data_IF_097911973916
#
_entry.id   IF_097911973916
#
_cell.length_a   1.000
_cell.length_b   1.000
_cell.length_c   1.000
_cell.angle_alpha   90.00
_cell.angle_beta   90.00
_cell.angle_gamma   90.00
#
_symmetry.space_group_name_H-M   'P 1'
#
loop_
_entity.id
_entity.type
_entity.pdbx_description
1 polymer ?
#
# COMPACT_ATOMS: atom_id res chain seq x y z
N UNK A 1 10.02 -17.17 -15.63
CA UNK A 1 9.39 -19.04 -15.88
C UNK A 1 8.08 -19.21 -15.03
N UNK A 2 7.46 -18.23 -14.70
CA UNK A 2 6.20 -18.22 -13.74
C UNK A 2 5.68 -16.93 -13.78
N UNK A 3 5.77 -15.86 -14.38
CA UNK A 3 4.91 -14.38 -14.43
C UNK A 3 3.97 -14.16 -15.43
N UNK A 4 3.04 -14.45 -14.91
CA UNK A 4 1.52 -14.10 -15.38
C UNK A 4 1.46 -12.79 -16.48
N UNK A 5 0.72 -13.40 -17.73
CA UNK A 5 0.75 -12.60 -18.39
C UNK A 5 0.32 -11.07 -18.43
N UNK A 6 0.79 -9.90 -18.15
CA UNK A 6 0.17 -8.79 -18.31
C UNK A 6 -1.31 -8.47 -18.09
N UNK A 7 -2.09 -9.06 -19.26
CA UNK A 7 -3.62 -9.15 -19.70
C UNK A 7 -4.30 -9.63 -19.05
N UNK A 8 -3.39 -10.78 -18.08
CA UNK A 8 -4.33 -11.89 -17.34
C UNK A 8 -4.82 -11.10 -16.36
N UNK A 9 -6.35 -11.74 -15.96
CA UNK A 9 -7.23 -11.37 -14.92
C UNK A 9 -6.20 -11.54 -13.37
N UNK A 10 -6.30 -10.14 -12.36
CA UNK A 10 -5.64 -10.93 -10.89
C UNK A 10 -3.57 -10.62 -11.48
N UNK A 11 -3.32 -10.56 -12.64
CA UNK A 11 -2.17 -10.20 -12.63
C UNK A 11 -1.18 -8.90 -11.73
N UNK A 12 -0.35 -8.48 -11.46
CA UNK A 12 0.27 -7.66 -11.13
C UNK A 12 0.02 -6.33 -11.97
N UNK A 13 0.11 -6.29 -12.94
CA UNK A 13 -0.66 -5.19 -14.02
C UNK A 13 -1.83 -5.33 -13.93
N UNK A 14 -2.50 -5.71 -14.18
CA UNK A 14 -4.20 -5.73 -13.71
C UNK A 14 -4.54 -4.97 -12.44
N UNK A 15 -3.83 -5.48 -11.82
CA UNK A 15 -4.32 -4.76 -10.14
C UNK A 15 -3.74 -3.15 -10.22
N UNK A 16 -2.57 -3.09 -11.04
CA UNK A 16 -1.86 -1.62 -11.07
C UNK A 16 -2.91 -0.96 -11.62
N UNK A 17 -3.05 -1.03 -12.97
CA UNK A 17 -4.28 -0.77 -14.04
C UNK A 17 -5.55 -0.47 -13.08
N UNK A 18 -5.96 -0.95 -12.14
CA UNK A 18 -7.59 -0.72 -11.67
C UNK A 18 -8.21 0.47 -10.93
N UNK A 19 -9.07 0.60 -11.32
CA UNK A 19 -9.48 2.09 -11.40
C UNK A 19 -10.49 1.88 -9.85
N UNK A 20 -10.31 2.76 -9.06
CA UNK A 20 -11.55 2.94 -7.79
C UNK A 20 -12.71 2.30 -8.83
N UNK A 21 -13.32 3.26 -9.55
CA UNK A 21 -14.63 2.56 -9.90
C UNK A 21 -14.55 1.10 -10.25
N UNK A 22 -13.63 0.52 -10.97
CA UNK A 22 -13.57 -1.07 -11.40
C UNK A 22 -13.22 -1.65 -9.89
N UNK A 23 -12.33 -1.13 -9.25
CA UNK A 23 -12.07 -2.19 -7.95
C UNK A 23 -12.93 -2.13 -7.16
N UNK A 24 -14.38 -1.32 -6.99
CA UNK A 24 -15.51 -1.68 -6.40
C UNK A 24 -16.54 -2.31 -6.68
N UNK A 25 -16.23 -2.79 -7.83
CA UNK A 25 -17.33 -3.37 -8.77
C UNK A 25 -16.83 -5.16 -8.82
N UNK A 26 -15.55 -5.31 -8.78
CA UNK A 26 -14.71 -6.51 -9.01
C UNK A 26 -15.17 -7.24 -7.71
N UNK A 27 -15.75 -8.56 -8.55
CA UNK A 27 -16.08 -9.63 -7.75
C UNK A 27 -14.91 -10.37 -7.05
N UNK A 28 -14.20 -10.42 -6.29
CA UNK A 28 -12.82 -10.55 -4.95
C UNK A 28 -12.70 -12.12 -4.94
N UNK A 29 -11.66 -12.98 -5.23
CA UNK A 29 -12.03 -14.39 -5.17
C UNK A 29 -11.74 -14.49 -3.13
N UNK A 30 -12.43 -15.26 -2.80
CA UNK A 30 -12.40 -15.41 -1.55
C UNK A 30 -11.19 -16.22 -0.99
N UNK A 31 -10.60 -15.55 -0.13
CA UNK A 31 -9.06 -15.94 0.22
C UNK A 31 -9.43 -17.40 1.65
N UNK A 32 -8.97 -18.00 1.42
CA UNK A 32 -9.36 -19.15 2.55
C UNK A 32 -8.37 -18.39 3.81
N UNK A 33 -8.40 -18.62 4.67
CA UNK A 33 -7.47 -18.39 6.30
C UNK A 33 -6.14 -19.26 5.79
N UNK A 34 -5.17 -18.47 6.89
CA UNK A 34 -3.52 -19.58 6.91
C UNK A 34 -4.39 -20.84 7.76
N UNK A 35 -3.29 -21.59 7.30
CA UNK A 35 -3.43 -23.18 8.05
C UNK A 35 -4.50 -24.08 6.72
N UNK A 36 -4.31 -23.64 5.59
CA UNK A 36 -4.90 -24.38 4.88
C UNK A 36 -4.67 -25.14 4.13
N UNK A 37 -3.29 -25.45 3.63
CA UNK A 37 -2.32 -26.57 2.44
C UNK A 37 -2.33 -27.05 3.84
N UNK A 38 -1.95 -28.27 4.04
CA UNK A 38 -1.59 -29.45 4.88
C UNK A 38 -0.84 -29.92 4.47
N UNK A 39 -0.36 -30.30 3.13
CA UNK A 39 0.59 -30.44 2.66
C UNK A 39 1.10 -30.20 0.72
N UNK A 40 2.02 -30.18 0.51
CA UNK A 40 2.51 -30.32 -0.92
C UNK A 40 3.47 -30.42 -1.54
N UNK A 41 3.57 -30.66 -2.97
CA UNK A 41 4.60 -30.76 -3.56
C UNK A 41 4.64 -30.71 -4.96
N UNK A 42 6.36 -30.28 -5.37
CA UNK A 42 6.11 -30.12 -6.60
C UNK A 42 6.19 -31.01 -7.92
N UNK A 43 5.11 -30.83 -9.22
CA UNK A 43 5.57 -31.93 -9.82
C UNK A 43 5.66 -31.44 -11.65
N UNK A 44 5.94 -32.65 -12.28
CA UNK A 44 6.74 -32.27 -13.53
C UNK A 44 5.15 -32.01 -14.54
N UNK A 45 3.94 -32.49 -13.82
CA UNK A 45 2.92 -32.61 -14.73
C UNK A 45 2.55 -30.57 -15.32
N UNK A 46 1.89 -30.55 -16.48
CA UNK A 46 1.18 -29.50 -16.55
C UNK A 46 -0.02 -29.37 -15.82
N UNK A 47 -0.16 -28.49 -15.15
CA UNK A 47 -1.53 -27.79 -14.69
C UNK A 47 -2.48 -26.84 -14.80
N UNK A 48 -3.62 -26.76 -15.40
CA UNK A 48 -4.21 -25.35 -15.42
C UNK A 48 -3.91 -24.09 -15.16
N UNK A 49 -4.09 -22.91 -15.77
CA UNK A 49 -3.36 -21.44 -15.03
C UNK A 49 -4.53 -20.71 -14.93
N UNK A 50 -5.34 -21.00 -15.30
CA UNK A 50 -6.72 -20.23 -15.25
C UNK A 50 -7.41 -20.45 -13.81
N UNK A 51 -8.05 -19.21 -12.99
CA UNK A 51 -9.03 -19.28 -11.94
C UNK A 51 -10.01 -19.07 -12.44
N UNK A 52 -10.89 -20.37 -11.68
CA UNK A 52 -12.48 -20.28 -12.07
C UNK A 52 -13.08 -19.46 -11.48
N UNK A 53 -14.47 -19.32 -11.69
CA UNK A 53 -14.81 -17.67 -11.57
C UNK A 53 -15.77 -18.15 -9.92
N UNK A 54 -15.61 -19.46 -9.74
CA UNK A 54 -15.87 -19.25 -7.67
C UNK A 54 -14.92 -20.30 -7.14
N UNK A 55 -13.03 -20.68 -7.64
CA UNK A 55 -11.99 -21.05 -7.06
C UNK A 55 -11.62 -19.72 -5.53
N UNK A 56 -11.32 -20.64 -4.70
CA UNK A 56 -11.18 -19.71 -3.23
C UNK A 56 -9.36 -20.17 -3.55
N UNK A 57 -8.84 -19.03 -3.34
CA UNK A 57 -7.56 -18.89 -2.54
C UNK A 57 -6.74 -18.70 -1.74
N UNK A 58 -5.91 -19.79 -1.54
CA UNK A 58 -4.85 -20.18 -0.74
C UNK A 58 -4.51 -18.97 0.09
N UNK A 59 -4.09 -19.02 1.68
CA UNK A 59 -3.74 -17.72 2.44
C UNK A 59 -2.33 -17.42 1.73
N UNK A 60 -1.57 -16.38 1.96
CA UNK A 60 -0.27 -16.02 1.67
C UNK A 60 0.70 -17.01 2.35
N UNK A 61 0.68 -16.62 3.69
CA UNK A 61 1.38 -17.19 4.90
C UNK A 61 1.57 -18.91 4.26
N UNK A 62 0.51 -19.82 4.04
CA UNK A 62 0.58 -20.90 3.44
C UNK A 62 1.46 -21.08 1.87
N UNK A 63 1.36 -20.23 0.94
CA UNK A 63 2.12 -20.04 -0.35
C UNK A 63 3.07 -19.68 0.12
N UNK A 64 3.65 -19.01 1.08
CA UNK A 64 5.56 -18.45 0.78
C UNK A 64 6.16 -19.60 1.06
N UNK A 65 5.96 -20.83 1.34
CA UNK A 65 7.14 -22.02 1.11
C UNK A 65 6.85 -22.45 -0.12
N UNK A 66 6.01 -22.35 -0.67
CA UNK A 66 6.13 -22.81 -1.64
C UNK A 66 6.80 -21.96 -3.16
N UNK A 67 6.15 -20.44 -2.75
CA UNK A 67 6.57 -19.85 -3.33
C UNK A 67 8.18 -19.29 -3.56
N UNK A 68 9.07 -19.81 -2.30
CA UNK A 68 10.22 -19.56 -2.25
C UNK A 68 10.86 -21.20 -2.63
N UNK A 69 10.57 -22.48 -2.95
CA UNK A 69 11.18 -23.21 -4.08
C UNK A 69 10.87 -23.12 -5.15
N UNK A 70 9.82 -22.59 -5.70
CA UNK A 70 9.28 -22.47 -7.06
C UNK A 70 10.21 -22.21 -8.10
N UNK A 71 11.27 -21.31 -7.98
CA UNK A 71 12.43 -21.44 -8.94
C UNK A 71 13.53 -22.31 -8.99
N UNK A 72 13.93 -22.76 -7.78
CA UNK A 72 14.62 -23.81 -7.61
C UNK A 72 13.50 -25.55 -8.64
N UNK A 73 12.60 -25.40 -7.96
CA UNK A 73 11.63 -26.82 -8.55
C UNK A 73 11.62 -26.48 -10.24
N UNK A 74 11.26 -25.00 -10.70
CA UNK A 74 11.18 -24.76 -11.84
C UNK A 74 12.84 -25.33 -12.52
N UNK A 75 14.20 -25.27 -12.55
CA UNK A 75 14.85 -25.46 -12.78
C UNK A 75 15.36 -27.13 -12.48
N UNK A 76 14.16 -27.93 -11.75
CA UNK A 76 14.80 -29.14 -11.76
C UNK A 76 13.79 -29.72 -13.17
N UNK A 77 12.51 -29.09 -13.49
CA UNK A 77 11.97 -29.43 -14.09
C UNK A 77 10.14 -29.54 -13.94
N UNK A 78 10.44 -28.89 -12.98
CA UNK A 78 8.86 -29.12 -12.27
C UNK A 78 7.82 -28.30 -13.23
N UNK A 79 6.49 -28.19 -12.99
CA UNK A 79 5.97 -26.91 -13.57
C UNK A 79 4.34 -26.59 -12.74
N UNK A 80 4.67 -27.51 -12.07
CA UNK A 80 3.23 -27.57 -11.02
C UNK A 80 3.28 -27.68 -10.04
N UNK A 81 2.52 -27.07 -8.77
CA UNK A 81 2.44 -28.34 -7.41
C UNK A 81 0.99 -28.56 -7.12
N UNK A 82 1.45 -29.77 -6.75
CA UNK A 82 0.05 -31.00 -6.15
C UNK A 82 -0.33 -30.30 -4.55
N UNK A 83 -1.42 -29.77 -4.24
CA UNK A 83 -1.78 -28.83 -3.09
C UNK A 83 -2.49 -29.83 -2.16
N UNK A 84 -3.01 -30.24 -1.07
CA UNK A 84 -3.51 -31.32 -0.34
C UNK A 84 -4.03 -29.76 0.62
N UNK A 85 -5.65 -29.42 0.17
CA UNK A 85 -6.38 -28.40 1.25
C UNK A 85 -7.02 -29.07 2.41
N UNK A 86 -6.78 -28.48 3.34
CA UNK A 86 -8.22 -29.25 4.80
C UNK A 86 -8.67 -27.88 4.61
N UNK A 87 -10.35 -27.83 4.47
CA UNK A 87 -10.99 -26.97 4.36
C UNK A 87 -12.43 -28.31 4.89
N UNK A 88 -12.88 -27.45 6.47
CA UNK A 88 -13.94 -27.69 6.86
C UNK A 88 -13.97 -29.11 7.77
N UNK A 89 -12.36 -29.43 7.87
CA UNK A 89 -12.15 -30.71 7.62
C UNK A 89 -11.91 -32.05 6.96
N UNK A 90 -12.42 -31.46 5.94
CA UNK A 90 -12.05 -32.31 4.71
C UNK A 90 -10.39 -31.97 4.03
N UNK A 91 -10.35 -32.74 3.34
CA UNK A 91 -8.98 -33.17 2.74
C UNK A 91 -9.06 -32.91 1.38
N UNK A 92 -8.84 -31.77 0.16
CA UNK A 92 -9.20 -32.15 -1.21
C UNK A 92 -7.64 -31.53 -1.90
N UNK A 93 -7.28 -32.51 -3.02
CA UNK A 93 -6.35 -32.20 -3.84
C UNK A 93 -6.43 -31.72 -5.28
N UNK A 94 -5.66 -30.33 -5.25
CA UNK A 94 -5.91 -29.87 -6.21
C UNK A 94 -4.14 -29.51 -7.25
N UNK A 95 -4.06 -29.65 -7.95
CA UNK A 95 -2.43 -29.58 -9.61
C UNK A 95 -2.71 -27.94 -9.39
N UNK A 96 -2.13 -26.85 -9.07
CA UNK A 96 -1.78 -25.77 -9.96
C UNK A 96 -0.61 -25.54 -10.34
N UNK A 97 -0.57 -24.89 -11.91
CA UNK A 97 0.22 -24.15 -12.47
C UNK A 97 1.41 -23.13 -11.48
N UNK A 98 2.65 -23.20 -11.74
CA UNK A 98 3.38 -21.75 -10.84
C UNK A 98 2.68 -20.20 -11.41
N UNK A 99 2.36 -20.43 -12.29
CA UNK A 99 1.70 -18.98 -13.09
C UNK A 99 0.08 -18.61 -12.45
N UNK A 100 -0.34 -19.75 -11.56
CA UNK A 100 -1.65 -19.82 -10.48
C UNK A 100 -1.50 -19.47 -9.47
N UNK A 101 -0.32 -20.18 -9.11
CA UNK A 101 0.45 -19.78 -7.74
C UNK A 101 0.88 -18.27 -7.27
N UNK A 102 1.24 -17.70 -8.44
CA UNK A 102 1.65 -16.31 -9.06
C UNK A 102 0.52 -15.48 -8.51
N UNK A 103 -0.51 -15.06 -9.11
CA UNK A 103 -1.96 -15.30 -9.36
C UNK A 103 -2.49 -15.33 -7.86
N UNK A 104 -2.62 -16.41 -7.33
CA UNK A 104 -2.75 -16.24 -6.12
C UNK A 104 -2.11 -15.08 -4.89
N UNK A 105 -1.01 -15.27 -5.22
CA UNK A 105 0.03 -14.27 -4.00
C UNK A 105 -0.26 -12.98 -4.49
N UNK A 106 -0.67 -12.51 -5.82
CA UNK A 106 -1.05 -10.83 -6.43
C UNK A 106 -2.20 -10.72 -5.51
N UNK A 107 -3.41 -11.28 -5.65
CA UNK A 107 -5.15 -11.87 -4.88
C UNK A 107 -4.63 -11.20 -3.35
N UNK A 108 -3.86 -11.91 -2.67
CA UNK A 108 -3.16 -11.60 -1.37
C UNK A 108 -2.64 -10.44 -0.78
N UNK A 109 -1.72 -10.11 -2.27
CA UNK A 109 -1.11 -9.25 -2.13
C UNK A 109 -2.09 -7.70 -1.85
N UNK A 110 -3.03 -7.79 -3.28
CA UNK A 110 -3.61 -6.78 -3.23
C UNK A 110 -5.16 -6.63 -2.86
N UNK A 111 -5.31 -7.64 -1.58
CA UNK A 111 -6.90 -7.68 -0.53
C UNK A 111 -6.95 -6.29 0.07
N UNK A 112 -6.47 -5.80 0.50
CA UNK A 112 -6.30 -4.21 1.50
C UNK A 112 -6.61 -3.52 0.39
N UNK A 113 -6.01 -3.35 -0.30
CA UNK A 113 -6.29 -2.36 -1.74
C UNK A 113 -7.98 -2.51 -2.10
N UNK A 114 -8.38 -3.34 -2.36
CA UNK A 114 -9.66 -3.40 -3.41
C UNK A 114 -10.40 -3.41 -1.96
N UNK A 115 -10.35 -3.64 -0.77
CA UNK A 115 -11.08 -3.44 0.25
C UNK A 115 -11.11 -1.48 0.69
N UNK A 116 -10.13 -1.76 0.54
CA UNK A 116 -9.91 -0.26 0.64
C UNK A 116 -10.75 0.89 -0.36
N UNK A 117 -10.28 0.73 -1.86
CA UNK A 117 -11.27 1.31 -2.78
C UNK A 117 -12.42 1.45 -2.70
N UNK A 118 -13.04 0.04 -2.60
CA UNK A 118 -14.38 0.01 -1.56
C UNK A 118 -15.14 0.86 -0.87
N UNK A 119 -14.32 0.83 0.11
CA UNK A 119 -14.99 1.49 0.82
C UNK A 119 -14.86 3.06 0.63
N UNK A 120 -13.81 3.75 0.29
CA UNK A 120 -13.60 5.36 -0.37
C UNK A 120 -14.49 5.60 -1.45
N UNK A 121 -14.81 4.35 -2.20
CA UNK A 121 -15.85 4.44 -3.67
C UNK A 121 -17.28 5.12 -2.76
N UNK A 122 -17.62 3.88 -1.85
CA UNK A 122 -19.05 3.88 -0.79
C UNK A 122 -18.95 5.01 -0.43
N UNK A 123 -18.15 5.64 0.60
CA UNK A 123 -17.74 6.95 1.18
C UNK A 123 -18.20 8.39 0.49
N UNK A 124 -17.58 8.39 -0.98
CA UNK A 124 -17.14 9.44 -1.66
C UNK A 124 -18.67 9.53 -2.06
N UNK A 125 -19.28 7.96 -2.79
CA UNK A 125 -20.46 8.46 -3.37
C UNK A 125 -21.52 8.42 -2.61
N UNK A 126 -21.75 8.25 -1.41
CA UNK A 126 -22.92 8.70 -0.78
C UNK A 126 -22.51 9.99 0.28
N UNK A 127 -21.86 10.60 0.48
CA UNK A 127 -21.18 11.77 0.86
C UNK A 127 -21.50 13.24 0.35
N UNK A 128 -21.21 12.95 -1.20
CA UNK A 128 -21.54 14.09 -1.91
C UNK A 128 -20.39 14.96 -1.68
N UNK A 129 -19.68 14.96 -1.30
CA UNK A 129 -18.38 15.48 -0.67
C UNK A 129 -17.73 16.19 -2.19
N UNK A 130 -17.46 15.19 -3.40
CA UNK A 130 -17.20 15.56 -4.71
C UNK A 130 -17.77 15.74 -5.68
N UNK A 131 -17.87 17.49 -6.47
CA UNK A 131 -18.86 17.42 -7.44
C UNK A 131 -18.89 16.13 -8.04
N UNK A 132 -19.90 16.17 -9.33
CA UNK A 132 -19.72 14.79 -9.71
C UNK A 132 -18.64 14.61 -11.09
N UNK A 133 -18.13 15.81 -11.53
CA UNK A 133 -17.15 16.25 -12.05
C UNK A 133 -15.86 15.26 -12.10
N UNK A 134 -15.30 15.87 -10.35
CA UNK A 134 -14.64 15.35 -9.21
C UNK A 134 -14.46 13.57 -9.11
N UNK A 135 -16.22 13.22 -9.37
CA UNK A 135 -16.44 11.99 -8.81
C UNK A 135 -16.18 11.26 -9.70
N UNK A 136 -16.16 11.77 -10.90
CA UNK A 136 -16.12 10.52 -11.86
C UNK A 136 -14.31 10.39 -12.48
N UNK A 137 -13.46 11.64 -12.39
CA UNK A 137 -12.42 11.35 -11.82
C UNK A 137 -11.45 10.62 -11.12
N UNK A 138 -12.21 10.38 -9.95
CA UNK A 138 -11.84 9.77 -8.72
C UNK A 138 -12.06 8.32 -9.30
N UNK A 139 -13.19 7.96 -9.60
CA UNK A 139 -13.55 6.95 -9.90
C UNK A 139 -12.63 6.21 -11.41
N UNK A 140 -12.35 6.97 -11.98
CA UNK A 140 -11.13 6.47 -13.52
C UNK A 140 -9.76 6.78 -13.06
N UNK A 141 -9.52 6.95 -11.33
CA UNK A 141 -8.22 6.80 -11.37
C UNK A 141 -7.58 5.48 -11.10
N UNK A 142 -6.28 5.63 -11.07
CA UNK A 142 -6.10 4.04 -10.99
C UNK A 142 -5.91 4.17 -9.44
N UNK A 143 -6.80 3.27 -8.32
CA UNK A 143 -5.96 2.82 -7.14
C UNK A 143 -4.57 2.93 -6.58
N UNK A 144 -3.78 2.66 -6.87
CA UNK A 144 -2.40 2.60 -6.85
C UNK A 144 -1.51 3.77 -7.52
N UNK A 145 -2.53 4.69 -7.94
CA UNK A 145 -1.90 6.13 -7.93
C UNK A 145 -1.22 6.55 -7.10
N UNK A 146 -0.49 7.55 -7.02
CA UNK A 146 0.54 8.66 -6.26
C UNK A 146 -0.19 9.57 -6.37
N UNK A 147 -0.65 10.54 -5.32
CA UNK A 147 -0.99 11.71 -5.15
C UNK A 147 0.05 12.57 -5.97
N UNK A 148 -0.23 13.24 -6.78
CA UNK A 148 0.96 14.55 -7.57
C UNK A 148 0.73 16.38 -6.79
N UNK A 149 1.74 16.75 -6.67
CA UNK A 149 2.49 18.03 -6.40
C UNK A 149 2.59 17.99 -5.09
N UNK A 150 2.57 16.80 -4.11
CA UNK A 150 3.17 16.50 -2.64
C UNK A 150 4.55 16.22 -3.02
N UNK A 151 5.23 16.90 -1.44
CA UNK A 151 6.78 15.80 -1.83
C UNK A 151 6.92 14.56 -1.50
N UNK A 152 5.96 14.38 -0.33
CA UNK A 152 5.84 13.01 0.59
C UNK A 152 5.05 12.22 -0.06
N UNK A 153 4.20 11.94 -1.41
CA UNK A 153 3.04 11.67 -1.87
C UNK A 153 3.59 10.33 -2.25
N UNK A 154 4.48 9.39 -2.28
CA UNK A 154 5.32 7.97 -2.91
C UNK A 154 3.95 7.02 -2.29
N UNK A 155 3.41 7.40 -1.39
CA UNK A 155 2.12 6.12 -1.25
C UNK A 155 1.26 6.00 -2.49
N UNK A 156 0.27 5.20 -2.25
CA UNK A 156 -0.43 4.59 -3.47
C UNK A 156 -2.10 5.18 -2.73
N UNK A 157 -3.20 5.98 -3.55
CA UNK A 157 -4.16 6.54 -2.88
C UNK A 157 -5.13 5.90 -2.27
N UNK A 158 -4.92 4.32 -2.63
CA UNK A 158 -6.25 3.50 -1.82
C UNK A 158 -5.93 3.73 -0.15
N UNK A 159 -4.56 4.19 0.28
CA UNK A 159 -4.30 4.32 1.80
C UNK A 159 -4.86 5.84 2.20
N UNK A 160 -5.75 6.15 1.38
CA UNK A 160 -6.39 7.09 1.88
C UNK A 160 -7.92 7.03 2.83
N UNK A 161 -7.90 5.11 2.58
CA UNK A 161 -8.85 4.86 3.19
C UNK A 161 -9.15 4.68 4.52
N UNK A 162 -7.85 4.91 5.25
CA UNK A 162 -7.47 5.32 6.94
C UNK A 162 -7.98 6.15 7.57
N UNK A 163 -8.60 7.22 6.42
CA UNK A 163 -9.13 8.55 6.84
C UNK A 163 -10.56 8.59 6.95
N UNK A 164 -11.01 7.03 6.79
CA UNK A 164 -12.56 6.69 7.13
C UNK A 164 -12.72 5.70 8.54
N UNK A 165 -13.49 6.40 9.10
CA UNK A 165 -13.94 5.31 10.77
C UNK A 165 -12.79 5.71 11.59
N UNK A 166 -12.62 4.46 12.48
CA UNK A 166 -11.64 4.76 13.38
C UNK A 166 -10.50 3.63 12.77
N UNK A 167 -9.50 3.77 11.71
CA UNK A 167 -8.62 3.16 11.52
C UNK A 167 -7.02 3.77 11.74
N UNK A 168 -6.00 3.14 12.19
CA UNK A 168 -5.05 3.68 12.12
C UNK A 168 -4.16 4.68 11.11
N UNK A 169 -3.91 5.84 11.07
CA UNK A 169 -3.08 6.06 10.03
C UNK A 169 -2.21 6.01 9.78
N UNK A 170 -2.10 6.27 8.26
CA UNK A 170 -0.37 5.78 7.78
C UNK A 170 0.35 7.12 8.05
N UNK A 171 1.93 6.81 7.88
CA UNK A 171 2.46 8.02 8.53
C UNK A 171 2.30 8.80 7.87
N UNK A 172 2.81 8.06 5.96
CA UNK A 172 2.54 9.05 4.70
C UNK A 172 1.52 9.95 4.85
N UNK A 173 0.39 9.38 5.00
CA UNK A 173 -1.08 10.54 4.74
C UNK A 173 -1.12 11.24 5.63
N UNK A 174 -0.29 11.14 7.57
CA UNK A 174 -0.42 11.95 7.78
C UNK A 174 0.96 13.85 7.36
N UNK A 175 1.61 12.99 7.24
CA UNK A 175 3.36 13.87 6.33
C UNK A 175 2.14 15.12 5.35
N UNK A 176 1.37 13.89 4.08
CA UNK A 176 1.02 14.60 3.25
C UNK A 176 -0.35 15.46 3.62
N UNK A 177 -0.94 14.99 4.79
CA UNK A 177 -1.87 16.50 4.87
C UNK A 177 -1.34 17.49 5.31
N UNK A 178 -0.06 16.97 6.19
CA UNK A 178 0.83 18.05 6.61
C UNK A 178 1.11 19.49 5.86
N UNK A 179 1.99 18.50 4.93
CA UNK A 179 2.40 19.59 3.71
C UNK A 179 1.14 20.33 3.00
N UNK A 180 -0.22 19.71 2.78
CA UNK A 180 -1.04 20.38 2.03
C UNK A 180 -1.68 21.54 3.42
N UNK A 181 -1.28 21.71 4.36
CA UNK A 181 -1.51 22.23 5.84
C UNK A 181 -0.82 23.55 5.32
N UNK A 182 0.62 22.81 5.38
CA UNK A 182 1.86 24.04 4.79
C UNK A 182 1.18 25.09 3.25
N UNK A 183 1.06 24.10 2.76
CA UNK A 183 0.25 24.66 1.20
C UNK A 183 -0.77 25.54 1.79
N UNK A 184 -1.61 26.01 2.60
CA UNK A 184 -2.90 26.50 2.71
C UNK A 184 -2.31 27.72 3.30
N UNK A 185 -1.49 27.40 4.56
CA UNK A 185 -0.26 28.29 5.07
C UNK A 185 0.03 29.20 4.20
N UNK A 186 0.79 28.91 3.24
CA UNK A 186 1.47 29.66 2.06
C UNK A 186 0.46 30.49 1.19
N UNK A 187 -0.79 29.68 0.75
CA UNK A 187 -1.35 30.81 -0.04
C UNK A 187 -2.26 31.53 0.42
N UNK A 188 -2.40 31.66 1.85
CA UNK A 188 -2.90 32.60 3.05
C UNK A 188 -1.71 33.51 3.13
N UNK A 189 -0.46 33.52 2.80
CA UNK A 189 -0.04 34.41 3.65
C UNK A 189 0.63 35.41 2.40
N UNK A 190 0.29 36.60 2.51
CA UNK A 190 1.20 37.70 1.92
C UNK A 190 3.03 37.91 1.40
N UNK A 191 3.68 37.20 2.37
CA UNK A 191 4.82 36.63 3.02
C UNK A 191 5.30 35.68 1.86
N UNK A 192 6.26 36.70 1.02
CA UNK A 192 8.05 35.84 0.07
C UNK A 192 7.60 34.21 0.51
N UNK A 193 7.99 34.21 2.02
CA UNK A 193 8.31 33.27 2.74
C UNK A 193 7.28 33.17 3.60
N UNK A 194 6.81 32.09 3.96
CA UNK A 194 5.63 31.64 5.29
C UNK A 194 6.44 31.59 6.33
N UNK A 195 5.46 32.40 7.19
CA UNK A 195 6.01 32.22 8.73
C UNK A 195 5.68 31.22 9.72
N UNK A 196 5.51 30.09 8.73
CA UNK A 196 5.23 28.50 9.44
C UNK A 196 6.36 27.36 8.99
N UNK A 197 6.96 26.72 9.56
CA UNK A 197 7.33 25.38 8.95
C UNK A 197 6.91 24.28 9.81
N UNK A 198 6.04 23.52 8.85
CA UNK A 198 6.09 22.22 9.65
C UNK A 198 6.88 21.08 9.25
N UNK A 199 7.67 20.04 10.15
CA UNK A 199 8.77 19.19 9.61
C UNK A 199 7.79 17.90 9.95
N UNK A 200 8.70 16.97 9.03
CA UNK A 200 7.67 15.47 8.58
C UNK A 200 7.93 14.51 10.37
N UNK A 201 7.46 13.44 10.52
CA UNK A 201 7.08 12.59 11.29
C UNK A 201 8.62 11.99 11.72
N UNK A 202 8.82 11.54 10.73
CA UNK A 202 10.97 11.71 10.68
C UNK A 202 11.67 12.22 11.10
N UNK A 203 11.92 13.67 10.72
CA UNK A 203 12.65 14.45 11.21
C UNK A 203 12.98 14.61 12.73
N UNK A 204 12.51 14.48 14.07
CA UNK A 204 12.80 14.32 14.76
C UNK A 204 13.65 13.07 15.34
N UNK A 205 12.99 12.02 14.63
CA UNK A 205 13.72 10.46 15.30
C UNK A 205 15.15 10.66 14.28
N UNK A 206 15.29 11.00 12.95
CA UNK A 206 16.79 11.48 12.66
C UNK A 206 17.65 12.34 13.23
N UNK A 207 16.92 13.53 13.67
CA UNK A 207 17.94 14.31 14.57
C UNK A 207 18.50 13.63 15.72
N UNK A 208 17.28 13.23 16.61
CA UNK A 208 17.75 12.17 17.78
C UNK A 208 18.62 11.41 17.32
N UNK A 209 18.88 10.49 17.05
CA UNK A 209 19.66 9.03 16.13
C UNK A 209 21.26 10.05 16.02
N UNK A 210 21.24 11.25 15.00
CA UNK A 210 22.76 11.45 14.50
C UNK A 210 23.10 12.66 15.95
N UNK A 211 22.27 13.14 16.83
CA UNK A 211 22.98 14.09 17.90
C UNK A 211 23.43 12.66 18.83
N UNK A 212 23.17 11.86 18.99
CA UNK A 212 23.29 10.51 19.64
C UNK A 212 24.94 9.82 19.48
N UNK A 213 25.27 10.05 17.95
CA UNK A 213 26.34 9.74 17.30
C UNK A 213 27.84 10.52 17.89
N UNK A 214 28.87 9.31 17.54
CA UNK A 214 30.24 10.16 18.29
C UNK A 214 31.25 9.69 17.21
N UNK A 215 31.53 11.31 15.99
CA UNK A 215 31.77 12.60 16.27
C UNK A 215 30.01 13.07 16.19
N UNK A 216 28.98 13.85 16.97
CA UNK A 216 27.66 14.30 16.65
C UNK A 216 27.70 14.23 15.07
N UNK A 217 26.53 14.08 14.57
CA UNK A 217 26.38 14.47 13.11
C UNK A 217 24.76 15.08 12.79
N UNK A 218 24.92 16.33 11.52
CA UNK A 218 23.70 17.06 11.66
C UNK A 218 23.15 16.36 10.65
N UNK A 219 21.91 16.35 10.03
CA UNK A 219 21.43 15.99 8.54
C UNK A 219 21.47 16.73 7.67
N UNK A 220 21.25 17.06 6.40
CA UNK A 220 21.10 17.96 5.35
C UNK A 220 19.73 18.92 5.84
N UNK A 221 18.90 18.24 6.54
CA UNK A 221 17.32 18.47 6.79
C UNK A 221 17.46 19.36 7.70
N UNK A 222 18.40 19.31 8.87
CA UNK A 222 18.42 19.52 10.49
C UNK A 222 19.45 21.00 9.47
N UNK A 223 20.09 20.96 8.96
CA UNK A 223 21.18 22.02 8.21
C UNK A 223 20.58 22.98 7.50
N UNK A 224 19.38 22.29 7.07
CA UNK A 224 18.51 23.81 5.99
C UNK A 224 17.56 24.21 6.99
N UNK A 225 16.79 23.65 7.89
CA UNK A 225 16.47 24.26 8.91
C UNK A 225 16.84 25.43 9.85
N UNK A 226 18.29 25.06 9.60
CA UNK A 226 18.72 26.04 10.41
C UNK A 226 19.11 26.99 9.74
N UNK A 227 19.54 27.33 8.47
CA UNK A 227 19.55 28.10 7.16
C UNK A 227 17.74 29.10 7.26
N UNK A 228 17.14 28.26 7.18
CA UNK A 228 15.82 28.79 6.88
C UNK A 228 15.18 29.34 7.87
N UNK A 229 15.74 29.06 9.14
CA UNK A 229 15.03 29.85 10.60
C UNK A 229 16.46 31.99 10.80
N UNK A 230 17.74 31.47 10.01
CA UNK A 230 18.38 32.53 9.99
C UNK A 230 17.82 33.49 8.68
N UNK A 231 17.61 33.12 8.11
CA UNK A 231 17.48 34.05 6.37
C UNK A 231 15.75 34.60 6.34
N UNK A 232 14.52 33.67 7.12
CA UNK A 232 13.37 34.17 6.86
C UNK A 232 12.41 34.32 8.26
N UNK A 233 11.83 35.39 8.57
CA UNK A 233 10.98 35.15 10.13
C UNK A 233 10.17 34.02 10.10
N UNK A 234 10.41 32.90 10.74
CA UNK A 234 9.49 32.04 11.13
C UNK A 234 8.54 32.01 12.40
N UNK A 235 7.72 32.14 12.75
CA UNK A 235 7.04 32.55 13.92
C UNK A 235 6.39 31.28 14.60
N UNK A 236 6.07 30.19 13.66
CA UNK A 236 5.65 28.91 14.50
C UNK A 236 5.94 27.92 13.58
N UNK A 237 6.59 26.70 14.22
CA UNK A 237 7.08 25.37 13.76
C UNK A 237 6.26 24.39 14.38
N UNK A 238 5.67 23.38 13.46
CA UNK A 238 5.32 22.50 13.88
C UNK A 238 5.96 21.46 14.04
N UNK A 239 5.99 20.09 14.58
CA UNK A 239 7.55 18.99 14.29
C UNK A 239 6.42 17.71 15.00
N UNK A 240 5.83 17.05 13.83
CA UNK A 240 5.22 15.65 13.76
C UNK A 240 5.92 14.79 14.54
N UNK A 241 5.44 14.21 15.15
CA UNK A 241 6.13 12.87 15.43
C UNK A 241 5.28 11.72 15.96
N UNK A 242 5.72 10.79 15.30
CA UNK A 242 4.98 9.11 15.62
C UNK A 242 6.27 8.42 16.23
N UNK A 243 5.57 7.92 17.41
CA UNK A 243 6.40 6.95 18.34
C UNK A 243 5.48 6.28 18.68
N UNK A 244 5.74 4.40 18.88
CA UNK A 244 4.70 3.37 18.93
C UNK A 244 3.03 3.52 18.37
N UNK A 245 3.18 4.01 17.30
CA UNK A 245 1.74 4.16 16.83
C UNK A 245 1.51 5.40 16.83
N UNK A 246 1.76 6.42 17.71
CA UNK A 246 0.92 7.74 18.53
C UNK A 246 1.55 8.82 18.13
N UNK A 247 0.38 9.69 17.24
CA UNK A 247 0.68 10.58 16.55
C UNK A 247 0.73 11.85 17.41
N UNK A 248 1.85 12.31 17.92
CA UNK A 248 2.29 13.77 18.54
C UNK A 248 2.23 14.84 17.39
N UNK A 249 1.88 16.45 17.98
CA UNK A 249 2.65 17.56 17.59
C UNK A 249 3.20 18.50 18.51
N UNK A 250 4.27 19.02 18.64
CA UNK A 250 4.97 19.88 19.28
C UNK A 250 5.32 21.37 18.57
N UNK A 251 4.54 22.67 19.09
CA UNK A 251 4.68 23.73 18.58
C UNK A 251 5.64 24.35 18.92
N UNK A 252 6.24 25.09 18.53
CA UNK A 252 7.20 26.10 19.06
C UNK A 252 7.11 27.42 18.45
#
# INVERSE_FOLDING_TARGET
YSTPDPSSQFSFAYFTGLSFGEAAKLHYPNIYPPKTISAWTFTHEAAVSDLASNEAVPHLDDLNSILNGMEAAFNRGARSVGVTLTVSGRNYYHSYSFIKIRIFAHINNFSIAVDSAHALVDYMTTTSLLTPTLLDRFLSTPMTSKMFGIYVSDFPLWKLSCLLGEDWLHEDVVNALSELLYFTAVAESDAVDPPVVILPTSFLADAKYLYEQSPRLFSPNLVALRHRLRSAPVNVIYALNCFSDHYSTYRH
#
